data_IF_886212040921
#
_entry.id   IF_886212040921
#
_cell.length_a   1.000
_cell.length_b   1.000
_cell.length_c   1.000
_cell.angle_alpha   90.00
_cell.angle_beta   90.00
_cell.angle_gamma   90.00
#
_symmetry.space_group_name_H-M   'P 1'
#
loop_
_entity.id
_entity.type
_entity.pdbx_description
1 polymer ?
#
# COMPACT_ATOMS: atom_id res chain seq x y z
N UNK A 1 8.75 19.08 3.18
CA UNK A 1 7.37 19.15 4.07
C UNK A 1 6.53 19.00 2.78
N UNK A 2 5.76 18.07 3.45
CA UNK A 2 4.08 18.24 1.87
C UNK A 2 3.53 19.32 1.99
N UNK A 3 3.51 19.91 3.10
CA UNK A 3 2.11 20.83 3.74
C UNK A 3 0.63 20.00 3.81
N UNK A 4 0.41 18.77 4.02
CA UNK A 4 -0.75 18.42 3.93
C UNK A 4 -1.40 17.77 5.02
N UNK A 5 -2.19 18.36 6.02
CA UNK A 5 -2.36 17.55 7.15
C UNK A 5 -2.71 16.17 7.24
N UNK A 6 -1.64 15.38 8.44
CA UNK A 6 -1.64 13.99 8.40
C UNK A 6 -1.49 13.45 9.67
N UNK A 7 -2.71 13.66 10.22
CA UNK A 7 -2.84 12.98 11.91
C UNK A 7 -2.70 11.29 11.77
N UNK A 8 -1.63 11.02 12.47
CA UNK A 8 -1.59 9.76 13.06
C UNK A 8 -2.50 9.40 14.27
N UNK A 9 -3.16 8.14 13.93
CA UNK A 9 -3.58 6.86 14.89
C UNK A 9 -2.76 5.67 15.12
N UNK A 10 -3.03 5.06 16.43
CA UNK A 10 -2.21 3.88 16.39
C UNK A 10 -2.96 2.86 17.00
N UNK A 11 -3.05 1.65 17.28
CA UNK A 11 -2.75 0.60 17.84
C UNK A 11 -1.78 0.39 18.51
N UNK A 12 -1.19 1.02 19.39
CA UNK A 12 -0.19 1.24 20.28
C UNK A 12 0.49 -0.48 20.82
N UNK A 13 -0.90 -0.89 21.30
CA UNK A 13 -0.33 -2.01 21.68
C UNK A 13 -0.28 -3.23 20.60
N UNK A 14 -0.15 -3.27 19.64
CA UNK A 14 0.49 -4.30 18.36
C UNK A 14 1.50 -3.66 17.67
N UNK A 15 1.92 -2.37 17.55
CA UNK A 15 2.66 -1.63 17.09
C UNK A 15 2.26 -1.56 15.64
N UNK A 16 1.12 -1.19 15.68
CA UNK A 16 0.03 -0.52 13.89
C UNK A 16 0.03 1.08 14.30
N UNK A 17 0.14 1.61 13.32
CA UNK A 17 -0.01 3.13 13.08
C UNK A 17 -0.53 3.54 11.71
N UNK A 18 -1.30 4.14 11.67
CA UNK A 18 -2.35 4.42 10.59
C UNK A 18 -2.12 6.24 10.20
N UNK A 19 -1.73 6.37 9.12
CA UNK A 19 -1.46 7.74 9.06
C UNK A 19 -2.63 8.12 7.71
N UNK A 20 -3.28 9.29 8.16
CA UNK A 20 -4.78 9.53 7.13
C UNK A 20 -4.22 11.10 6.95
N UNK A 21 -4.07 10.75 5.63
CA UNK A 21 -3.38 11.89 4.81
C UNK A 21 -5.08 13.27 4.15
N UNK A 22 -5.22 13.52 4.66
CA UNK A 22 -6.47 15.08 4.06
C UNK A 22 -6.13 16.17 3.38
N UNK A 23 -6.60 15.64 2.06
CA UNK A 23 -6.66 16.80 0.99
C UNK A 23 -7.65 17.17 0.37
N UNK A 24 -7.96 17.89 -0.45
CA UNK A 24 -9.42 18.29 -1.24
C UNK A 24 -9.23 17.07 -2.32
N UNK A 25 -9.93 16.28 -2.65
CA UNK A 25 -9.91 15.05 -4.09
C UNK A 25 -9.93 15.80 -5.34
N UNK A 26 -10.35 17.19 -5.47
CA UNK A 26 -11.00 17.76 -6.29
C UNK A 26 -9.61 19.14 -6.80
N UNK A 27 -8.57 19.24 -5.98
CA UNK A 27 -7.05 19.59 -6.25
C UNK A 27 -6.61 18.50 -6.67
N UNK A 28 -6.37 18.56 -8.09
CA UNK A 28 -4.92 17.80 -8.62
C UNK A 28 -3.53 17.86 -8.22
N UNK A 29 -3.10 18.74 -7.28
CA UNK A 29 -1.85 18.95 -6.55
C UNK A 29 -1.69 18.83 -5.44
N UNK A 30 -3.00 18.76 -4.73
CA UNK A 30 -2.99 17.89 -3.41
C UNK A 30 -3.19 16.76 -3.43
N UNK A 31 -4.03 15.81 -4.91
CA UNK A 31 -3.91 14.61 -4.64
C UNK A 31 -2.21 13.77 -4.84
N UNK A 32 -1.90 14.80 -5.90
CA UNK A 32 -0.67 14.15 -6.16
C UNK A 32 0.42 14.23 -4.81
N UNK A 33 0.21 15.37 -4.25
CA UNK A 33 1.42 15.26 -2.74
C UNK A 33 0.62 14.08 -1.95
N UNK A 34 -0.41 13.84 -1.81
CA UNK A 34 -0.97 13.13 -0.85
C UNK A 34 -0.49 11.44 -1.37
N UNK A 35 -0.37 11.02 -2.42
CA UNK A 35 0.13 10.04 -3.18
C UNK A 35 1.48 9.53 -3.20
N UNK A 36 2.02 10.90 -3.53
CA UNK A 36 3.70 10.76 -2.72
C UNK A 36 3.97 10.47 -1.72
N UNK A 37 3.11 11.71 -0.76
CA UNK A 37 3.20 10.99 0.66
C UNK A 37 3.04 9.54 1.03
N UNK A 38 1.62 8.90 1.00
CA UNK A 38 1.67 7.73 0.84
C UNK A 38 2.66 6.72 0.49
N UNK A 39 3.67 7.02 -0.79
CA UNK A 39 4.73 6.44 -1.23
C UNK A 39 5.31 6.19 -0.48
N UNK A 40 5.79 7.43 0.12
CA UNK A 40 6.95 7.72 0.51
C UNK A 40 7.04 6.96 2.01
N UNK A 41 6.03 7.31 2.69
CA UNK A 41 5.89 6.97 4.08
C UNK A 41 5.79 4.92 4.04
N UNK A 42 5.43 4.26 3.32
CA UNK A 42 5.34 3.28 2.85
C UNK A 42 6.59 2.59 2.81
N UNK A 43 8.04 3.11 1.86
CA UNK A 43 9.09 2.72 1.81
C UNK A 43 9.65 2.74 2.74
N UNK A 44 9.23 3.89 3.24
CA UNK A 44 9.98 4.49 4.54
C UNK A 44 9.89 3.57 5.59
N UNK A 45 8.49 2.75 6.12
CA UNK A 45 8.69 1.64 7.08
C UNK A 45 9.43 0.32 6.43
N UNK A 46 9.05 0.36 5.24
CA UNK A 46 9.68 -1.52 4.53
C UNK A 46 11.32 -1.25 4.88
N UNK A 47 12.02 -0.04 4.82
CA UNK A 47 13.09 0.13 4.54
C UNK A 47 14.03 0.23 6.29
N UNK A 48 12.80 0.62 6.80
CA UNK A 48 13.33 0.27 8.85
C UNK A 48 12.69 -1.21 9.38
N UNK A 49 12.46 -2.06 8.39
CA UNK A 49 11.96 -3.58 8.24
C UNK A 49 10.82 -3.73 8.80
N UNK A 50 9.73 -2.61 9.00
CA UNK A 50 8.38 -2.90 9.04
C UNK A 50 7.67 -3.11 7.60
N UNK A 51 6.08 -2.99 7.94
CA UNK A 51 5.67 -3.68 6.75
C UNK A 51 4.63 -2.24 5.93
N UNK A 52 4.47 -2.11 4.96
CA UNK A 52 3.30 -1.02 4.72
C UNK A 52 1.95 -1.63 4.39
N UNK A 53 1.67 -2.47 4.94
CA UNK A 53 0.56 -3.11 5.65
C UNK A 53 0.16 -3.43 6.98
N UNK A 54 -0.85 -3.65 7.69
CA UNK A 54 -1.85 -3.99 8.44
C UNK A 54 -3.14 -4.54 8.91
N UNK A 55 -4.27 -3.89 9.17
CA UNK A 55 -5.69 -4.62 9.32
C UNK A 55 -5.92 -4.21 7.88
N UNK A 56 -5.71 -3.21 7.17
CA UNK A 56 -6.50 -2.76 5.80
C UNK A 56 -5.72 -3.30 4.26
N UNK A 57 -4.82 -3.82 4.53
CA UNK A 57 -4.10 -4.99 3.28
C UNK A 57 -3.63 -3.57 2.56
N UNK A 58 -3.59 -3.65 1.19
CA UNK A 58 -2.40 -3.00 0.05
C UNK A 58 -3.74 -2.10 -0.83
N UNK A 59 -4.69 -2.90 -1.27
CA UNK A 59 -5.49 -2.92 -2.14
C UNK A 59 -4.61 -2.44 -3.83
N UNK A 60 -5.17 -1.54 -4.46
CA UNK A 60 -4.75 -1.70 -5.60
C UNK A 60 -3.69 -0.10 -5.31
N UNK A 61 -3.30 0.73 -4.68
CA UNK A 61 -2.85 2.01 -4.70
C UNK A 61 -1.20 1.29 -4.00
N UNK A 62 -0.99 0.13 -3.12
CA UNK A 62 0.11 0.00 -2.62
C UNK A 62 0.99 -1.45 -2.85
N UNK A 63 0.38 -1.57 -4.60
CA UNK A 63 0.77 -2.88 -4.99
C UNK A 63 2.53 -2.54 -5.69
N UNK A 64 3.14 -1.11 -6.23
CA UNK A 64 4.33 -1.03 -5.74
C UNK A 64 5.38 -1.07 -4.63
N UNK A 65 4.67 -1.19 -3.44
CA UNK A 65 5.01 -0.93 -2.22
C UNK A 65 4.95 -2.72 -1.83
N UNK A 66 4.08 -3.76 -2.20
CA UNK A 66 4.46 -5.06 -2.12
C UNK A 66 4.97 -5.80 -2.78
N UNK A 67 5.47 -5.27 -3.93
CA UNK A 67 6.59 -5.68 -4.72
C UNK A 67 7.87 -5.68 -3.93
N UNK A 68 7.80 -3.79 -3.25
CA UNK A 68 9.46 -3.65 -2.17
C UNK A 68 9.68 -4.37 -1.71
N UNK A 69 8.24 -4.48 -0.54
CA UNK A 69 8.16 -5.66 0.52
C UNK A 69 8.60 -7.09 0.29
N UNK A 70 8.27 -7.65 -0.87
CA UNK A 70 8.24 -9.02 -0.72
C UNK A 70 9.26 -9.64 -1.33
N UNK A 71 9.89 -8.50 -2.78
CA UNK A 71 10.45 -9.08 -3.90
C UNK A 71 10.63 -10.62 -4.84
N UNK A 72 11.09 -11.57 -4.34
CA UNK A 72 10.56 -12.91 -5.48
C UNK A 72 9.83 -12.90 -5.03
N UNK A 73 8.81 -13.40 -3.84
CA UNK A 73 8.04 -13.75 -3.28
C UNK A 73 6.52 -13.36 -3.91
N UNK A 74 6.46 -12.31 -4.32
CA UNK A 74 5.74 -11.65 -5.50
C UNK A 74 4.70 -12.79 -6.28
N UNK A 75 6.13 -13.47 -6.86
CA UNK A 75 5.85 -14.33 -8.24
C UNK A 75 5.16 -15.89 -7.68
N UNK A 76 5.43 -15.93 -6.33
CA UNK A 76 4.80 -17.29 -5.53
C UNK A 76 3.14 -16.62 -5.42
N UNK A 77 2.93 -15.74 -5.07
CA UNK A 77 1.51 -15.19 -5.01
C UNK A 77 0.86 -15.20 -6.36
N UNK A 78 1.28 -14.44 -7.23
CA UNK A 78 1.29 -15.19 -8.89
C UNK A 78 0.67 -16.61 -9.35
N UNK A 79 1.91 -17.34 -9.08
CA UNK A 79 1.42 -18.69 -9.25
C UNK A 79 0.41 -19.20 -8.44
N UNK A 80 0.78 -18.80 -7.15
CA UNK A 80 -1.22 -19.43 -6.44
C UNK A 80 -2.39 -18.91 -7.49
N UNK A 81 -2.32 -17.17 -7.04
CA UNK A 81 -3.57 -17.19 -8.38
C UNK A 81 -3.73 -17.63 -9.82
N UNK A 82 -2.96 -17.75 -10.34
CA UNK A 82 -2.91 -18.22 -11.49
C UNK A 82 -3.60 -19.87 -11.13
N UNK A 83 -3.20 -20.63 -10.25
CA UNK A 83 -3.85 -22.15 -10.40
C UNK A 83 -4.90 -21.68 -9.70
N UNK A 84 -5.19 -20.85 -8.70
CA UNK A 84 -6.65 -20.97 -8.20
C UNK A 84 -8.00 -20.19 -9.24
N UNK A 85 -7.19 -19.76 -10.42
CA UNK A 85 -8.52 -18.49 -11.31
C UNK A 85 -7.88 -18.72 -12.57
N UNK A 86 -7.14 -19.68 -13.45
CA UNK A 86 -6.80 -19.62 -14.55
C UNK A 86 -7.47 -18.86 -15.75
N UNK A 87 -8.92 -18.43 -15.42
CA UNK A 87 -9.31 -17.30 -16.62
C UNK A 87 -9.38 -16.09 -15.94
N UNK A 88 -8.65 -15.57 -15.12
CA UNK A 88 -8.34 -14.39 -14.00
C UNK A 88 -9.62 -13.63 -13.89
N UNK A 89 -10.67 -14.20 -13.15
CA UNK A 89 -12.62 -13.94 -13.00
C UNK A 89 -11.99 -13.08 -11.59
N UNK A 90 -11.38 -13.99 -10.99
CA UNK A 90 -11.48 -13.77 -9.22
C UNK A 90 -10.99 -11.80 -9.13
N UNK A 91 -11.35 -10.91 -9.64
CA UNK A 91 -10.77 -9.31 -8.69
C UNK A 91 -9.78 -9.51 -9.06
N UNK A 92 -9.44 -9.07 -10.70
CA UNK A 92 -7.79 -8.97 -10.99
C UNK A 92 -7.21 -8.05 -10.97
N UNK A 93 -5.78 -8.13 -10.70
CA UNK A 93 -5.33 -6.32 -10.51
C UNK A 93 -4.83 -6.01 -8.81
N UNK A 94 -6.53 -6.58 -8.21
CA UNK A 94 -6.90 -5.64 -6.80
C UNK A 94 -5.57 -6.22 -5.53
N UNK A 95 -4.36 -7.32 -5.62
CA UNK A 95 -3.96 -7.43 -4.47
C UNK A 95 -2.56 -7.89 -5.15
N UNK A 96 -2.93 -9.33 -6.09
CA UNK A 96 -1.46 -9.61 -6.66
C UNK A 96 -1.50 -8.81 -7.98
N UNK A 97 -0.41 -8.52 -8.48
CA UNK A 97 0.27 -7.67 -9.60
C UNK A 97 -0.22 -8.47 -10.55
N UNK A 98 -0.83 -8.00 -12.29
CA UNK A 98 -0.70 -8.90 -13.20
C UNK A 98 0.32 -9.81 -13.38
#
# INVERSE_FOLDING_TARGET
ASGLIAPIVGHVGDGNFHLVVLFDPNDPLERAKAEDLAKRVSLRAIAMGGTCTGEHGIGVHKLDALIAEHGAAVELMKSIKRALDPRNILNPGKTVPP
#
